data_IF_370635196878
#
_entry.id   IF_370635196878
#
_cell.length_a   1.000
_cell.length_b   1.000
_cell.length_c   1.000
_cell.angle_alpha   90.00
_cell.angle_beta   90.00
_cell.angle_gamma   90.00
#
_symmetry.space_group_name_H-M   'P 1'
#
loop_
_entity.id
_entity.type
_entity.pdbx_description
1 polymer ?
#
# COMPACT_ATOMS: atom_id res chain seq x y z
N UNK A 1 6.47 10.52 13.99
CA UNK A 1 6.84 10.36 14.26
C UNK A 1 5.62 9.07 13.99
N UNK A 2 4.67 8.87 13.45
CA UNK A 2 3.81 8.07 14.23
C UNK A 2 4.32 6.96 13.99
N UNK A 3 5.20 6.26 13.56
CA UNK A 3 6.09 5.38 13.33
C UNK A 3 6.51 4.70 14.31
N UNK A 4 7.01 5.43 15.26
CA UNK A 4 7.33 4.87 17.07
C UNK A 4 6.21 3.70 17.70
N UNK A 5 4.93 4.55 18.00
CA UNK A 5 4.14 3.54 18.42
C UNK A 5 3.97 2.44 17.56
N UNK A 6 3.53 2.40 16.14
CA UNK A 6 3.48 1.48 15.33
C UNK A 6 4.79 0.61 15.33
N UNK A 7 5.82 0.80 15.83
CA UNK A 7 6.96 0.03 15.85
C UNK A 7 6.70 -1.08 17.40
N UNK A 8 6.09 -0.16 18.30
CA UNK A 8 5.76 -0.84 19.55
C UNK A 8 4.49 -1.71 19.39
N UNK A 9 3.49 -1.66 18.11
CA UNK A 9 2.63 -2.10 17.84
C UNK A 9 3.46 -3.92 17.50
N UNK A 10 4.66 -2.99 16.08
CA UNK A 10 5.06 -4.33 16.08
C UNK A 10 5.69 -5.45 16.31
N UNK A 11 6.01 -5.02 17.60
CA UNK A 11 7.10 -6.29 18.58
C UNK A 11 6.19 -7.03 18.95
N UNK A 12 5.26 -6.88 18.95
CA UNK A 12 4.18 -8.52 19.30
C UNK A 12 4.01 -8.97 18.04
N UNK A 13 3.84 -8.25 16.76
CA UNK A 13 3.44 -8.68 15.84
C UNK A 13 4.49 -9.09 14.20
N UNK A 14 5.55 -8.92 15.41
CA UNK A 14 6.62 -9.14 14.55
C UNK A 14 6.92 -10.24 13.26
N UNK A 15 6.43 -11.48 13.85
CA UNK A 15 6.58 -12.62 12.95
C UNK A 15 5.36 -12.74 12.25
N UNK A 16 4.55 -12.07 12.46
CA UNK A 16 3.11 -11.73 11.26
C UNK A 16 3.23 -10.62 10.33
N UNK A 17 4.09 -9.63 10.64
CA UNK A 17 4.60 -8.79 9.74
C UNK A 17 5.44 -9.20 8.36
N UNK A 18 6.18 -10.14 8.93
CA UNK A 18 7.49 -10.94 7.99
C UNK A 18 6.14 -11.51 6.85
N UNK A 19 5.15 -12.15 7.07
CA UNK A 19 4.28 -12.55 6.17
C UNK A 19 2.92 -11.32 6.30
N UNK A 20 3.44 -9.87 5.70
CA UNK A 20 2.52 -9.66 5.29
C UNK A 20 1.58 -9.84 4.27
N UNK A 21 0.15 -9.72 3.99
CA UNK A 21 -0.88 -10.39 3.51
C UNK A 21 -0.87 -9.11 2.15
N UNK A 22 -0.57 -9.88 1.04
CA UNK A 22 -0.30 -9.08 0.20
C UNK A 22 -2.03 -9.30 -0.53
N UNK A 23 -2.14 -7.93 -1.14
CA UNK A 23 -3.71 -7.97 -1.66
C UNK A 23 -3.65 -8.66 -2.85
N UNK A 24 -4.80 -9.29 -3.22
CA UNK A 24 -5.00 -10.21 -4.79
C UNK A 24 -4.73 -8.97 -5.84
N UNK A 25 -5.19 -9.43 -6.80
CA UNK A 25 -5.35 -8.61 -8.19
C UNK A 25 -7.06 -7.69 -7.99
N UNK A 26 -7.69 -8.93 -7.82
CA UNK A 26 -9.47 -8.20 -7.96
C UNK A 26 -9.22 -7.26 -6.21
N UNK A 27 -8.51 -8.12 -5.38
CA UNK A 27 -9.03 -6.72 -4.50
C UNK A 27 -7.95 -5.06 -4.04
N UNK A 28 -7.12 -5.22 -5.07
CA UNK A 28 -6.67 -4.03 -5.42
C UNK A 28 -7.56 -3.02 -6.40
N UNK A 29 -8.40 -4.06 -7.33
CA UNK A 29 -9.69 -2.47 -8.12
C UNK A 29 -10.52 -2.91 -7.00
N UNK A 30 -10.69 -3.08 -6.00
CA UNK A 30 -11.42 -2.55 -5.11
C UNK A 30 -11.03 -1.58 -4.22
N UNK A 31 -9.61 -1.81 -3.75
CA UNK A 31 -9.02 -0.72 -3.05
C UNK A 31 -8.43 0.52 -3.70
N UNK A 32 -8.25 0.55 -5.17
CA UNK A 32 -7.87 1.57 -5.77
C UNK A 32 -9.55 2.60 -5.83
N UNK A 33 -10.59 1.99 -5.87
CA UNK A 33 -11.64 2.80 -6.15
C UNK A 33 -11.68 3.82 -4.02
N UNK A 34 -11.85 2.97 -3.43
CA UNK A 34 -11.55 3.15 -1.94
C UNK A 34 -10.44 4.08 -1.83
N UNK A 35 -9.61 4.07 -2.09
CA UNK A 35 -7.86 5.10 -2.07
C UNK A 35 -8.57 6.40 -2.82
N UNK A 36 -9.14 6.17 -3.82
CA UNK A 36 -9.98 7.69 -4.45
C UNK A 36 -11.18 7.77 -3.47
N UNK A 37 -11.93 7.11 -2.96
CA UNK A 37 -13.03 8.23 -2.44
C UNK A 37 -13.18 7.33 -1.54
N UNK A 38 -13.57 7.43 -0.07
CA UNK A 38 -13.69 6.78 0.89
C UNK A 38 -14.59 8.06 2.20
N UNK A 39 -15.36 7.23 2.69
CA UNK A 39 -15.86 5.87 3.35
C UNK A 39 -16.55 5.12 2.10
N UNK A 40 -16.66 4.37 1.78
CA UNK A 40 -17.97 3.73 0.53
C UNK A 40 -18.54 2.60 1.09
N UNK A 41 -20.07 2.46 0.81
CA UNK A 41 -20.98 1.29 0.93
C UNK A 41 -20.33 -0.02 -0.41
N UNK A 42 -20.73 -1.35 -0.07
CA UNK A 42 -20.76 -1.98 -1.09
C UNK A 42 -21.25 -2.29 -2.27
N UNK A 43 -22.66 -1.32 -2.46
CA UNK A 43 -23.12 -0.97 -3.16
C UNK A 43 -22.68 -0.23 -4.31
N UNK A 44 -22.35 1.46 -3.61
CA UNK A 44 -21.58 2.10 -4.08
C UNK A 44 -20.50 1.70 -5.13
N UNK A 45 -19.49 1.13 -4.37
CA UNK A 45 -18.38 0.91 -4.55
C UNK A 45 -18.43 -0.36 -6.22
N UNK A 46 -19.53 -1.13 -5.96
CA UNK A 46 -20.12 -2.36 -6.81
C UNK A 46 -20.54 -0.84 -9.01
N UNK A 47 -21.34 -0.13 -7.91
CA UNK A 47 -21.73 0.91 -8.90
C UNK A 47 -20.01 1.31 -9.77
N UNK A 48 -19.36 2.02 -8.96
CA UNK A 48 -18.31 2.48 -9.69
C UNK A 48 -17.20 1.67 -10.18
N UNK A 49 -17.06 0.14 -9.86
CA UNK A 49 -16.36 -0.73 -10.73
C UNK A 49 -16.90 -1.11 -12.01
N UNK A 50 -16.20 -0.58 -13.11
CA UNK A 50 -16.53 -0.68 -14.60
C UNK A 50 -16.35 -1.65 -15.46
N UNK A 51 -15.36 -2.54 -14.37
CA UNK A 51 -13.47 -3.19 -15.47
C UNK A 51 -14.30 -4.64 -15.17
N UNK A 52 -14.93 -4.98 -14.27
CA UNK A 52 -15.42 -6.10 -13.99
C UNK A 52 -16.68 -6.11 -13.62
N UNK A 53 -16.69 -7.80 -13.38
CA UNK A 53 -18.50 -7.83 -14.07
C UNK A 53 -19.10 -8.26 -12.42
N UNK A 54 -18.08 -8.77 -11.69
CA UNK A 54 -18.70 -9.24 -10.13
C UNK A 54 -20.08 -9.14 -9.60
N UNK A 55 -20.85 -10.17 -9.31
CA UNK A 55 -21.99 -9.58 -8.42
C UNK A 55 -21.51 -9.08 -6.62
N UNK A 56 -22.87 -8.97 -6.73
CA UNK A 56 -22.92 -7.93 -4.79
C UNK A 56 -21.80 -9.33 -4.12
N UNK A 57 -22.13 -10.06 -4.20
CA UNK A 57 -21.69 -11.47 -3.37
C UNK A 57 -20.15 -11.55 -3.64
N UNK A 58 -19.62 -11.58 -4.69
CA UNK A 58 -17.93 -11.28 -4.93
C UNK A 58 -17.33 -10.45 -4.33
N UNK A 59 -18.69 -9.34 -4.83
CA UNK A 59 -17.34 -7.74 -4.08
C UNK A 59 -17.29 -7.95 -2.52
N UNK A 60 -18.51 -8.43 -2.00
CA UNK A 60 -18.79 -8.29 -0.52
C UNK A 60 -17.86 -9.42 0.49
N UNK A 61 -17.47 -10.63 -0.31
CA UNK A 61 -16.40 -11.51 -0.51
C UNK A 61 -15.11 -10.54 -0.44
N UNK A 62 -14.84 -9.93 -1.47
CA UNK A 62 -12.90 -9.13 -1.12
C UNK A 62 -13.69 -8.22 -0.51
N UNK A 63 -14.16 -7.59 0.00
CA UNK A 63 -13.93 -6.45 1.04
C UNK A 63 -13.79 -7.19 2.37
N UNK A 64 -14.02 -8.47 2.81
CA UNK A 64 -14.26 -9.36 3.93
C UNK A 64 -12.88 -9.68 4.06
N UNK A 65 -12.68 -10.04 2.62
CA UNK A 65 -11.50 -10.25 2.81
C UNK A 65 -10.13 -9.40 3.35
N UNK A 66 -10.49 -8.60 2.71
CA UNK A 66 -9.39 -6.80 2.83
C UNK A 66 -9.93 -6.43 4.75
N UNK A 67 -10.88 -6.62 5.04
CA UNK A 67 -11.11 -6.04 6.64
C UNK A 67 -10.16 -7.41 7.23
N UNK A 68 -10.14 -8.61 7.08
CA UNK A 68 -9.63 -9.88 7.57
C UNK A 68 -8.21 -9.22 7.77
N UNK A 69 -7.70 -8.64 6.08
CA UNK A 69 -5.78 -8.58 6.37
C UNK A 69 -5.65 -7.64 7.19
N UNK A 70 -6.72 -6.58 7.56
CA UNK A 70 -6.18 -5.36 7.91
C UNK A 70 -6.20 -4.07 7.25
N UNK A 71 -6.79 -4.38 6.21
CA UNK A 71 -6.10 -3.28 5.13
C UNK A 71 -7.48 -2.08 5.13
N UNK A 72 -8.66 -2.81 5.44
CA UNK A 72 -10.15 -1.81 5.79
C UNK A 72 -11.04 -2.17 6.95
N UNK A 73 -11.22 -0.68 7.21
CA UNK A 73 -11.95 -0.60 8.42
C UNK A 73 -13.88 -0.81 8.30
N UNK A 74 -14.50 -1.57 8.91
CA UNK A 74 -15.84 -1.34 8.26
C UNK A 74 -16.18 -0.12 9.50
N UNK A 75 -17.32 0.39 9.29
CA UNK A 75 -18.40 1.14 10.60
C UNK A 75 -19.63 1.10 10.03
N UNK A 76 -20.87 0.43 10.90
CA UNK A 76 -22.20 0.62 10.92
C UNK A 76 -23.00 1.34 10.32
N UNK A 77 -23.27 2.34 9.10
CA UNK A 77 -24.43 3.59 9.22
C UNK A 77 -25.51 2.68 9.09
N UNK A 78 -26.36 2.69 9.70
CA UNK A 78 -27.98 2.15 9.38
C UNK A 78 -28.05 0.79 9.17
N UNK A 79 -28.15 0.45 8.01
CA UNK A 79 -28.14 -1.11 7.81
C UNK A 79 -27.01 -1.49 6.47
N UNK A 80 -26.12 -0.56 6.73
CA UNK A 80 -25.14 -0.55 5.88
C UNK A 80 -23.86 -0.34 6.42
N UNK A 81 -22.70 -0.98 5.81
CA UNK A 81 -21.63 -1.37 5.89
C UNK A 81 -20.47 -0.02 5.19
N UNK A 82 -19.96 0.41 5.68
CA UNK A 82 -19.03 1.85 4.82
C UNK A 82 -17.77 1.04 5.61
N UNK A 83 -16.56 1.35 3.95
CA UNK A 83 -15.80 0.78 3.89
C UNK A 83 -14.59 1.54 4.16
N UNK A 84 -13.67 1.87 4.63
CA UNK A 84 -12.66 2.86 4.96
C UNK A 84 -10.83 2.65 5.16
N UNK A 85 -10.30 2.82 3.62
CA UNK A 85 -8.63 2.31 3.97
C UNK A 85 -8.29 2.38 5.15
N UNK A 86 -7.03 1.41 5.94
CA UNK A 86 -6.69 1.99 6.99
C UNK A 86 -5.11 2.21 6.82
N UNK A 87 -5.23 1.92 5.46
CA UNK A 87 -3.61 2.72 4.52
C UNK A 87 -3.38 3.02 3.86
N UNK A 88 -2.83 4.17 3.64
CA UNK A 88 -3.43 4.94 1.89
C UNK A 88 -2.20 3.91 0.91
N UNK A 89 -2.86 4.59 0.06
CA UNK A 89 -2.38 4.06 -1.33
C UNK A 89 -0.53 4.24 -1.16
N UNK A 90 0.05 4.92 -1.04
CA UNK A 90 1.33 5.56 -0.75
C UNK A 90 1.86 4.45 0.52
N UNK A 91 1.49 4.23 1.74
CA UNK A 91 1.64 3.41 2.81
C UNK A 91 2.12 1.97 2.61
N UNK A 92 0.54 1.55 1.67
CA UNK A 92 0.52 0.04 0.91
C UNK A 92 1.47 0.21 0.30
N UNK A 93 1.94 0.83 -0.62
CA UNK A 93 3.03 0.56 -1.53
C UNK A 93 4.81 0.42 -0.97
N UNK A 94 4.81 1.87 0.02
CA UNK A 94 6.02 1.12 0.79
C UNK A 94 6.17 -0.06 1.41
N UNK A 95 5.09 -0.32 2.09
CA UNK A 95 5.30 -1.73 2.69
C UNK A 95 5.70 -3.26 1.85
N UNK A 96 5.33 -3.04 0.64
CA UNK A 96 5.47 -3.60 -0.31
C UNK A 96 6.52 -3.90 -1.15
N UNK A 97 7.07 -2.82 -1.34
CA UNK A 97 8.32 -2.61 -1.43
C UNK A 97 9.32 -2.75 -0.86
N UNK A 98 9.15 -2.48 0.63
CA UNK A 98 10.02 -2.81 1.74
C UNK A 98 10.47 -4.76 1.81
N UNK A 99 8.96 -4.63 1.92
CA UNK A 99 8.69 -6.89 1.42
C UNK A 99 9.56 -7.34 0.83
N UNK A 100 9.75 -6.63 -0.68
CA UNK A 100 10.46 -7.03 -1.72
C UNK A 100 11.52 -6.75 -1.57
N UNK A 101 12.21 -5.94 -0.86
CA UNK A 101 13.32 -5.47 -0.90
C UNK A 101 13.72 -6.45 0.36
N UNK A 102 13.17 -6.57 1.45
CA UNK A 102 14.10 -7.63 2.20
C UNK A 102 14.68 -8.55 1.69
N UNK A 103 13.33 -9.47 1.00
CA UNK A 103 13.20 -10.82 0.39
C UNK A 103 14.26 -11.07 -0.95
N UNK A 104 14.11 -10.14 -1.36
CA UNK A 104 15.29 -10.38 -2.96
C UNK A 104 16.40 -9.32 -2.80
N UNK A 105 16.40 -8.38 -1.63
CA UNK A 105 18.00 -7.63 -1.68
C UNK A 105 18.40 -7.40 -0.86
N UNK A 106 17.77 -8.18 0.59
CA UNK A 106 18.47 -8.33 1.66
C UNK A 106 18.41 -6.85 2.55
N UNK A 107 17.23 -5.88 2.16
CA UNK A 107 16.93 -4.76 2.65
C UNK A 107 17.71 -3.94 2.34
N UNK A 108 18.78 -4.26 1.09
CA UNK A 108 19.44 -3.11 0.47
C UNK A 108 18.72 -2.58 -0.50
N UNK A 109 19.04 -1.31 -0.37
CA UNK A 109 17.97 -0.16 -1.53
C UNK A 109 19.45 -0.11 -2.74
N UNK A 110 20.34 -0.22 -2.79
CA UNK A 110 21.06 0.36 -3.96
C UNK A 110 21.36 -1.13 -5.61
N UNK A 111 21.21 -1.91 -5.01
CA UNK A 111 20.55 -3.33 -5.84
C UNK A 111 19.55 -3.06 -6.08
N UNK A 112 18.59 -2.47 -5.74
CA UNK A 112 17.36 -2.72 -6.04
C UNK A 112 17.33 -1.66 -7.13
N UNK A 113 17.69 -0.55 -6.58
CA UNK A 113 17.38 1.00 -7.47
C UNK A 113 18.17 0.84 -8.75
N UNK A 114 19.20 -0.38 -8.86
CA UNK A 114 20.46 -0.36 -10.11
C UNK A 114 19.47 -1.35 -11.37
N UNK A 115 18.64 -2.51 -10.47
CA UNK A 115 18.07 -3.16 -11.12
C UNK A 115 16.93 -2.46 -12.11
N UNK A 116 16.16 -1.40 -10.99
CA UNK A 116 15.16 -0.51 -11.67
C UNK A 116 15.57 0.33 -12.94
N UNK A 117 17.06 0.39 -12.66
CA UNK A 117 17.40 1.52 -14.11
C UNK A 117 17.95 0.66 -15.18
N UNK A 118 18.04 -0.58 -15.23
CA UNK A 118 18.21 -1.48 -16.04
C UNK A 118 16.88 -2.08 -16.99
N UNK A 119 15.78 -2.00 -15.85
CA UNK A 119 14.95 -2.22 -16.39
C UNK A 119 14.10 -1.93 -16.90
N UNK A 120 13.95 -0.48 -16.84
CA UNK A 120 13.22 0.43 -17.36
C UNK A 120 14.02 1.68 -18.16
N UNK A 121 13.10 2.20 -19.21
CA UNK A 121 14.12 3.78 -19.43
C UNK A 121 13.66 4.63 -18.64
N UNK A 122 14.96 4.78 -18.20
CA UNK A 122 14.16 6.41 -17.67
C UNK A 122 14.39 7.33 -18.21
N UNK A 123 13.54 8.58 -18.12
CA UNK A 123 13.42 9.75 -19.09
C UNK A 123 14.24 10.47 -18.47
N UNK A 124 14.76 11.33 -19.26
CA UNK A 124 15.32 12.65 -18.35
C UNK A 124 14.95 13.43 -17.20
N UNK A 125 13.98 13.33 -17.16
CA UNK A 125 13.12 14.16 -16.21
C UNK A 125 13.07 12.99 -15.31
N UNK A 126 12.71 11.98 -15.28
CA UNK A 126 13.34 11.50 -13.91
C UNK A 126 14.32 10.78 -12.99
N UNK A 127 15.64 11.14 -13.82
CA UNK A 127 16.82 11.18 -13.79
C UNK A 127 16.97 12.53 -13.07
N UNK A 128 16.80 14.13 -13.48
CA UNK A 128 16.73 15.11 -12.84
C UNK A 128 16.11 14.73 -11.14
N UNK A 129 14.42 14.32 -11.07
CA UNK A 129 13.72 14.45 -10.28
C UNK A 129 14.43 13.29 -9.06
N UNK A 130 15.25 12.22 -9.60
CA UNK A 130 15.70 11.28 -8.72
C UNK A 130 17.09 11.92 -7.92
N UNK A 131 17.73 12.53 -9.14
CA UNK A 131 18.75 13.04 -8.46
C UNK A 131 18.60 14.18 -7.33
N UNK A 132 17.56 15.04 -7.33
CA UNK A 132 17.38 16.18 -6.47
C UNK A 132 16.55 15.13 -5.55
N UNK A 133 16.36 14.34 -5.18
CA UNK A 133 15.69 13.87 -4.03
C UNK A 133 16.99 13.01 -3.47
N UNK A 134 17.74 13.00 -4.26
CA UNK A 134 18.92 12.02 -3.48
C UNK A 134 20.31 13.67 -2.29
N UNK A 135 20.12 14.12 -3.80
CA UNK A 135 21.14 15.49 -3.11
C UNK A 135 20.29 15.97 -1.93
N UNK A 136 19.00 16.37 -1.84
CA UNK A 136 18.18 16.32 -0.67
C UNK A 136 18.44 15.87 0.62
N UNK A 137 18.30 14.35 0.38
CA UNK A 137 18.40 13.29 0.96
C UNK A 137 19.80 13.10 2.10
N UNK A 138 21.10 13.39 0.98
CA UNK A 138 22.33 13.62 1.93
C UNK A 138 22.55 14.87 2.53
N UNK A 139 21.91 16.09 2.35
CA UNK A 139 21.59 17.22 3.00
C UNK A 139 21.31 16.91 4.41
N UNK A 140 20.38 16.41 4.10
CA UNK A 140 19.26 15.78 5.33
C UNK A 140 20.54 15.04 6.81
N UNK A 141 21.27 14.03 5.80
CA UNK A 141 21.82 13.16 6.98
C UNK A 141 22.82 14.06 7.12
N UNK A 142 23.52 15.09 6.33
CA UNK A 142 24.74 15.52 7.11
C UNK A 142 24.58 16.67 8.09
N UNK A 143 23.04 17.28 8.40
CA UNK A 143 22.49 18.06 9.07
C UNK A 143 22.41 17.28 10.46
N UNK A 144 22.46 15.52 10.44
CA UNK A 144 21.35 15.09 11.32
C UNK A 144 22.93 14.51 11.94
N UNK A 145 24.26 14.22 11.21
CA UNK A 145 25.09 13.52 11.97
C UNK A 145 26.09 14.94 12.44
#
# INVERSE_FOLDING_TARGET
>A
MYELHDVVNLSCNTTKTSSMKQISKSEQVVMEVLWTRSPMGAAEIAQTITSETWSIKTLKTLLSRLVQKGILSTQLEGRRYLYTPLLSKEAYGARVLDGFSQKFYGGRTAPLFLHLTKSKNLSDADIDEISDILERLKAEKHRSS
#
